data_IF_325431907927
#
_entry.id   IF_325431907927
#
_cell.length_a   1.000
_cell.length_b   1.000
_cell.length_c   1.000
_cell.angle_alpha   90.00
_cell.angle_beta   90.00
_cell.angle_gamma   90.00
#
_symmetry.space_group_name_H-M   'P 1'
#
loop_
_entity.id
_entity.type
_entity.pdbx_description
1 polymer ?
#
# COMPACT_ATOMS: atom_id res chain seq x y z
N UNK A 1 -0.41 -13.07 9.80
CA UNK A 1 0.92 -13.05 10.13
C UNK A 1 0.95 -11.01 10.62
N UNK A 2 0.22 -10.08 9.70
CA UNK A 2 0.27 -8.92 9.96
C UNK A 2 -0.50 -8.56 11.25
N UNK A 3 -1.32 -8.25 10.97
CA UNK A 3 -2.69 -8.32 12.32
C UNK A 3 -1.96 -9.28 13.75
N UNK A 4 -1.54 -10.37 13.48
CA UNK A 4 -1.10 -11.24 15.04
C UNK A 4 0.02 -10.54 15.87
N UNK A 5 1.14 -10.44 14.96
CA UNK A 5 2.54 -9.98 15.32
C UNK A 5 2.62 -8.41 15.14
N UNK A 6 2.26 -7.64 14.54
CA UNK A 6 2.30 -6.01 14.65
C UNK A 6 1.26 -5.49 15.19
N UNK A 7 -0.02 -5.50 14.38
CA UNK A 7 -1.29 -4.25 14.52
C UNK A 7 -1.52 -4.87 16.37
N UNK A 8 -1.90 -6.33 16.71
CA UNK A 8 -2.40 -6.37 18.10
C UNK A 8 -1.58 -6.58 18.90
N UNK A 9 0.00 -6.23 19.29
CA UNK A 9 0.34 -5.95 20.36
C UNK A 9 0.45 -4.37 20.38
N UNK A 10 0.83 -3.58 19.04
CA UNK A 10 0.32 -2.05 19.61
C UNK A 10 -0.72 -1.48 19.65
N UNK A 11 -1.89 -2.42 19.19
CA UNK A 11 -2.98 -1.82 20.05
C UNK A 11 -3.25 -2.23 21.45
N UNK A 12 -2.35 -3.13 21.93
CA UNK A 12 -2.07 -3.45 23.85
C UNK A 12 -1.32 -2.47 24.07
N UNK A 13 -0.46 -1.39 23.85
CA UNK A 13 0.72 -0.73 24.07
C UNK A 13 1.64 -1.07 23.99
N UNK A 14 2.33 -2.86 23.39
CA UNK A 14 3.27 -2.90 23.28
C UNK A 14 3.88 -2.97 22.44
N UNK A 15 6.07 -3.11 22.89
CA UNK A 15 6.30 -3.26 21.56
C UNK A 15 6.35 -4.40 20.82
N UNK A 16 6.93 -4.28 19.56
CA UNK A 16 6.96 -5.05 18.23
C UNK A 16 8.53 -5.33 17.82
N UNK A 17 8.86 -7.00 18.04
CA UNK A 17 10.33 -7.19 17.70
C UNK A 17 9.67 -8.63 17.02
N UNK A 18 9.40 -8.32 15.38
CA UNK A 18 8.56 -9.41 14.48
C UNK A 18 9.61 -9.39 13.31
N UNK A 19 10.27 -10.96 13.43
CA UNK A 19 10.87 -11.49 11.98
C UNK A 19 10.03 -12.19 11.47
N UNK A 20 9.64 -11.89 9.99
CA UNK A 20 8.79 -12.68 9.23
C UNK A 20 9.26 -14.01 8.56
N UNK A 21 8.12 -15.20 8.45
CA UNK A 21 8.57 -16.40 7.97
C UNK A 21 9.54 -16.34 7.00
N UNK A 22 9.10 -15.46 5.70
CA UNK A 22 9.60 -15.23 4.47
C UNK A 22 11.00 -14.83 4.76
N UNK A 23 11.28 -13.90 5.21
CA UNK A 23 12.85 -13.72 6.16
C UNK A 23 13.36 -14.66 6.54
N UNK A 24 13.23 -15.76 7.42
CA UNK A 24 13.46 -16.70 8.02
C UNK A 24 13.74 -17.56 6.54
N UNK A 25 13.29 -17.71 6.17
CA UNK A 25 12.96 -19.02 5.11
C UNK A 25 14.25 -18.63 3.58
N UNK A 26 14.63 -16.93 3.64
CA UNK A 26 15.52 -16.28 2.92
C UNK A 26 16.58 -16.22 3.33
N UNK A 27 17.01 -16.30 4.26
CA UNK A 27 18.17 -15.94 5.65
C UNK A 27 18.12 -14.45 6.00
N UNK A 28 17.17 -13.68 5.60
CA UNK A 28 17.35 -12.15 5.98
C UNK A 28 17.49 -11.73 7.29
N UNK A 29 18.40 -11.11 7.42
CA UNK A 29 18.64 -10.54 8.51
C UNK A 29 17.54 -9.76 9.40
N UNK A 30 17.57 -9.50 10.72
CA UNK A 30 16.93 -8.65 11.65
C UNK A 30 15.55 -9.03 11.59
N UNK A 31 14.53 -7.72 12.14
CA UNK A 31 13.41 -7.80 12.57
C UNK A 31 12.96 -6.57 12.06
N UNK A 32 11.49 -6.50 12.09
CA UNK A 32 10.50 -5.34 12.23
C UNK A 32 10.68 -5.00 13.83
N UNK A 33 11.16 -3.93 14.11
CA UNK A 33 10.67 -3.19 15.39
C UNK A 33 10.35 -2.04 15.73
N UNK A 34 9.52 -1.88 16.41
CA UNK A 34 8.30 -0.36 16.81
C UNK A 34 8.08 -0.29 18.16
N UNK A 35 8.89 0.94 18.55
CA UNK A 35 8.40 1.06 20.31
C UNK A 35 7.24 0.47 20.93
N UNK A 36 6.90 0.61 21.87
CA UNK A 36 5.69 0.65 22.61
C UNK A 36 5.14 1.84 22.38
N UNK A 37 3.51 2.06 22.56
CA UNK A 37 3.00 3.50 22.72
C UNK A 37 3.60 4.73 21.17
N UNK A 38 3.47 3.79 20.37
CA UNK A 38 4.16 4.85 18.87
C UNK A 38 2.94 5.41 18.59
N UNK A 39 3.52 6.85 18.42
CA UNK A 39 2.15 8.02 18.39
C UNK A 39 1.76 7.58 16.72
N UNK A 40 2.22 7.36 16.27
CA UNK A 40 1.38 7.00 14.64
C UNK A 40 2.56 5.68 13.88
N UNK A 41 1.61 4.85 13.48
CA UNK A 41 2.24 4.41 12.33
C UNK A 41 1.83 4.11 11.01
N UNK A 42 2.40 4.09 10.11
CA UNK A 42 1.69 3.69 8.60
C UNK A 42 2.09 2.49 8.05
N UNK A 43 1.49 1.72 7.88
CA UNK A 43 1.16 0.34 6.65
C UNK A 43 1.24 0.95 5.47
N UNK A 44 2.39 0.39 4.44
CA UNK A 44 1.91 0.56 2.92
C UNK A 44 2.30 -0.67 2.54
N UNK A 45 1.55 -0.74 1.46
CA UNK A 45 1.30 -2.22 0.47
C UNK A 45 -0.16 -2.32 0.11
N UNK A 46 0.08 -3.29 -1.15
CA UNK A 46 -0.91 -3.11 -2.36
C UNK A 46 -2.15 -3.88 -1.38
N UNK A 47 -1.88 -4.68 -0.45
CA UNK A 47 -3.05 -5.43 0.66
C UNK A 47 -3.15 -5.07 1.66
N UNK A 48 -2.73 -3.45 1.67
CA UNK A 48 -3.45 -3.05 2.95
C UNK A 48 -4.57 -2.52 3.37
N UNK A 49 -5.33 -2.80 2.21
CA UNK A 49 -6.29 -2.00 2.33
C UNK A 49 -7.31 -3.22 2.46
N UNK A 50 -7.83 -3.89 3.29
CA UNK A 50 -8.82 -4.66 3.43
C UNK A 50 -9.87 -4.83 4.25
N UNK A 51 -10.83 -5.77 3.61
CA UNK A 51 -12.18 -6.01 5.17
C UNK A 51 -11.36 -6.74 6.54
N UNK A 52 -10.31 -8.02 6.29
CA UNK A 52 -9.61 -8.36 7.68
C UNK A 52 -9.19 -7.27 8.48
N UNK A 53 -8.53 -6.48 7.82
CA UNK A 53 -7.38 -4.93 8.35
C UNK A 53 -8.55 -3.36 8.89
N UNK A 54 -9.61 -3.64 8.41
CA UNK A 54 -10.48 -2.32 8.47
C UNK A 54 -10.75 -1.94 10.09
N UNK A 55 -11.02 -2.78 11.27
CA UNK A 55 -10.85 -3.05 12.46
C UNK A 55 -9.28 -2.44 13.23
N UNK A 56 -8.38 -2.73 12.51
CA UNK A 56 -7.34 -2.01 13.29
C UNK A 56 -6.95 -0.81 12.66
N UNK A 57 -7.31 -0.26 11.75
CA UNK A 57 -6.57 1.13 10.71
C UNK A 57 -7.90 1.77 11.22
N UNK A 58 -7.21 3.01 11.83
CA UNK A 58 -8.13 4.44 12.06
C UNK A 58 -8.50 5.28 10.78
N UNK A 59 -7.66 5.05 9.66
CA UNK A 59 -7.92 6.12 8.42
C UNK A 59 -6.88 4.79 7.52
N UNK A 60 -6.98 5.13 6.06
CA UNK A 60 -6.80 4.52 5.15
C UNK A 60 -6.29 5.34 3.83
N UNK A 61 -5.76 5.39 3.10
CA UNK A 61 -5.50 5.93 1.77
C UNK A 61 -5.04 4.98 0.34
N UNK A 62 -6.00 5.04 -0.72
CA UNK A 62 -5.54 4.68 -1.50
C UNK A 62 -4.90 5.42 -2.95
N UNK A 63 -3.96 5.14 -3.51
CA UNK A 63 -2.82 5.79 -4.49
C UNK A 63 -3.64 5.07 -5.69
N UNK A 64 -4.44 6.16 -6.30
CA UNK A 64 -5.36 5.84 -7.44
C UNK A 64 -4.44 6.31 -9.14
N UNK A 65 -3.82 5.09 -9.51
CA UNK A 65 -3.81 5.70 -11.07
C UNK A 65 -4.36 5.18 -11.97
N UNK A 66 -4.08 5.43 -13.07
CA UNK A 66 -4.32 4.56 -14.72
C UNK A 66 -3.06 3.65 -14.64
N UNK A 67 -3.68 2.36 -15.45
CA UNK A 67 -2.97 0.72 -15.21
C UNK A 67 -1.71 1.50 -16.43
N UNK A 68 -2.42 1.40 -17.39
CA UNK A 68 -1.51 1.77 -18.76
C UNK A 68 -0.30 2.66 -18.74
N UNK A 69 -0.38 4.04 -17.59
CA UNK A 69 0.28 4.69 -17.11
C UNK A 69 1.17 4.25 -15.98
N UNK A 70 0.66 3.64 -15.34
CA UNK A 70 1.46 3.24 -14.14
C UNK A 70 2.38 1.99 -15.04
N UNK A 71 2.57 1.29 -15.92
CA UNK A 71 3.14 0.67 -16.30
C UNK A 71 4.01 1.52 -17.27
N UNK A 72 3.57 2.25 -17.95
CA UNK A 72 4.66 3.07 -18.55
C UNK A 72 5.62 4.29 -17.84
N UNK A 73 5.36 4.55 -16.47
CA UNK A 73 6.16 4.73 -15.83
C UNK A 73 7.11 4.32 -15.27
N UNK A 74 6.91 2.53 -14.89
CA UNK A 74 7.01 1.68 -14.74
C UNK A 74 8.45 1.47 -15.53
N UNK A 75 7.94 1.16 -16.33
CA UNK A 75 8.93 0.79 -17.91
C UNK A 75 10.05 1.81 -17.77
N UNK A 76 9.72 3.68 -17.82
CA UNK A 76 10.87 4.48 -17.25
C UNK A 76 11.48 4.55 -16.54
N UNK A 77 10.87 3.59 -15.11
CA UNK A 77 11.85 3.86 -14.23
C UNK A 77 12.92 2.79 -14.29
N UNK A 78 12.39 1.55 -14.50
CA UNK A 78 13.43 -0.03 -14.27
C UNK A 78 13.39 -0.22 -15.21
N UNK A 79 13.21 0.32 -16.89
CA UNK A 79 13.42 -0.49 -18.28
C UNK A 79 12.48 -1.06 -18.36
N UNK A 80 13.02 -0.93 -19.75
CA UNK A 80 11.73 -2.09 -20.93
C UNK A 80 12.68 -2.93 -21.60
N UNK A 81 13.03 -3.96 -20.85
CA UNK A 81 13.88 -4.98 -21.30
C UNK A 81 12.73 -6.00 -21.01
N UNK A 82 12.57 -7.32 -22.47
CA UNK A 82 11.18 -8.22 -22.26
C UNK A 82 11.78 -9.01 -21.40
N UNK A 83 12.44 -9.15 -20.09
CA UNK A 83 12.69 -9.82 -18.54
C UNK A 83 12.13 -8.92 -18.06
N UNK A 84 12.08 -7.74 -18.06
CA UNK A 84 11.21 -6.85 -17.10
C UNK A 84 9.88 -6.47 -17.49
N UNK A 85 9.72 -6.61 -18.80
CA UNK A 85 8.49 -6.60 -19.14
C UNK A 85 7.91 -8.13 -18.66
N UNK A 86 8.32 -9.32 -18.84
CA UNK A 86 7.54 -10.84 -18.14
C UNK A 86 7.99 -10.29 -17.18
N UNK A 87 8.55 -10.09 -16.34
CA UNK A 87 8.53 -9.67 -14.68
C UNK A 87 7.38 -8.90 -14.11
N UNK A 88 6.69 -7.65 -14.43
CA UNK A 88 5.92 -6.76 -14.74
C UNK A 88 4.44 -7.72 -14.68
N UNK A 89 4.70 -8.09 -15.72
CA UNK A 89 3.06 -8.97 -16.77
C UNK A 89 3.24 -9.95 -15.24
N UNK A 90 3.69 -11.03 -14.82
CA UNK A 90 3.76 -11.94 -13.81
C UNK A 90 3.30 -11.47 -12.39
N UNK A 91 3.44 -10.50 -12.08
CA UNK A 91 3.11 -9.57 -10.95
C UNK A 91 1.15 -9.26 -11.41
N UNK A 92 1.34 -8.57 -12.47
CA UNK A 92 0.07 -8.41 -12.52
C UNK A 92 -1.11 -9.31 -13.00
N UNK A 93 -0.66 -10.63 -13.00
CA UNK A 93 -1.44 -11.92 -13.12
C UNK A 93 -2.21 -11.99 -11.92
N UNK A 94 -1.12 -11.83 -10.86
CA UNK A 94 -1.63 -11.75 -9.30
C UNK A 94 -2.46 -9.94 -8.88
N UNK A 95 -1.74 -9.72 -8.90
CA UNK A 95 -2.32 -8.15 -8.42
C UNK A 95 -3.55 -7.98 -9.02
N UNK A 96 -3.96 -7.59 -10.16
CA UNK A 96 -5.36 -7.38 -10.70
C UNK A 96 -6.52 -8.33 -10.54
N UNK A 97 -6.11 -9.61 -9.85
CA UNK A 97 -7.57 -10.41 -9.70
C UNK A 97 -7.33 -9.98 -7.90
N UNK A 98 -6.29 -9.90 -7.25
CA UNK A 98 -6.46 -9.12 -5.47
C UNK A 98 -7.23 -8.33 -5.73
N UNK A 99 -6.76 -6.86 -6.35
CA UNK A 99 -7.39 -5.70 -6.75
C UNK A 99 -9.05 -5.98 -6.96
N UNK A 100 -9.41 -6.67 -7.93
CA UNK A 100 -10.63 -6.72 -8.02
C UNK A 100 -11.27 -7.34 -6.44
N UNK A 101 -11.19 -8.11 -6.36
CA UNK A 101 -11.89 -8.73 -5.18
C UNK A 101 -11.92 -7.99 -4.07
N UNK A 102 -10.41 -7.53 -3.24
CA UNK A 102 -10.76 -6.47 -2.17
C UNK A 102 -11.26 -5.07 -2.44
N UNK A 103 -11.41 -4.76 -3.75
CA UNK A 103 -11.26 -3.39 -3.98
C UNK A 103 -11.25 -2.22 -2.99
N UNK A 104 -9.78 -2.12 -2.87
CA UNK A 104 -9.38 -1.16 -2.09
C UNK A 104 -9.53 0.02 -1.87
N UNK A 105 -9.75 0.73 -3.28
CA UNK A 105 -10.76 2.03 -3.26
C UNK A 105 -11.94 2.21 -3.11
N UNK A 106 -12.75 1.61 -2.95
CA UNK A 106 -14.15 1.10 -2.26
C UNK A 106 -14.13 1.36 -0.98
N UNK A 107 -13.12 0.85 0.12
CA UNK A 107 -12.95 1.33 1.21
C UNK A 107 -12.02 2.29 1.79
N UNK A 108 -11.01 2.82 1.23
CA UNK A 108 -10.54 3.78 1.78
C UNK A 108 -11.10 4.98 2.20
N UNK A 109 -9.85 5.08 3.14
CA UNK A 109 -10.90 6.60 3.69
C UNK A 109 -10.84 7.83 2.85
N UNK A 110 -9.52 8.10 1.87
CA UNK A 110 -9.05 9.11 1.21
C UNK A 110 -8.97 8.23 -0.13
N UNK A 111 -8.88 9.10 -1.11
CA UNK A 111 -8.47 8.43 -2.68
C UNK A 111 -7.19 9.29 -3.21
N UNK A 112 -6.08 9.47 -3.52
CA UNK A 112 -5.50 10.29 -4.00
C UNK A 112 -5.05 9.93 -5.48
N UNK A 113 -5.34 10.67 -6.43
CA UNK A 113 -5.33 9.93 -8.06
C UNK A 113 -3.89 11.01 -8.14
N UNK A 114 -3.33 10.34 -9.26
CA UNK A 114 -2.17 10.51 -9.70
C UNK A 114 -1.97 9.16 -10.92
N UNK A 115 -0.91 10.10 -11.87
CA UNK A 115 -0.94 11.15 -11.77
C UNK A 115 -1.51 12.74 -12.08
N UNK A 116 -1.23 13.96 -12.22
CA UNK A 116 -2.08 14.87 -12.03
C UNK A 116 -2.77 15.20 -13.39
N UNK A 117 -4.65 14.74 -13.70
CA UNK A 117 -4.83 14.93 -14.40
C UNK A 117 -5.10 16.60 -15.24
N UNK A 118 -5.44 17.02 -13.82
CA UNK A 118 -5.69 18.65 -13.51
C UNK A 118 -4.56 19.58 -13.13
N UNK A 119 -5.15 20.81 -14.17
CA UNK A 119 -4.01 21.88 -13.41
C UNK A 119 -4.23 22.31 -11.80
N UNK A 120 -3.14 22.16 -11.12
CA UNK A 120 -3.15 22.33 -9.77
C UNK A 120 -1.95 23.68 -9.43
N UNK A 121 -1.85 24.02 -8.58
CA UNK A 121 -0.82 24.79 -7.61
C UNK A 121 0.72 24.40 -7.56
N UNK A 122 1.45 24.55 -8.24
CA UNK A 122 2.82 23.98 -8.07
C UNK A 122 3.43 24.12 -6.59
N UNK A 123 3.17 25.35 -5.73
CA UNK A 123 3.59 25.27 -4.56
C UNK A 123 2.71 24.48 -3.77
N UNK A 124 1.43 23.90 -3.85
CA UNK A 124 0.60 23.10 -2.53
C UNK A 124 0.71 21.18 -3.71
N UNK A 125 0.93 21.18 -4.82
CA UNK A 125 0.77 20.00 -5.87
C UNK A 125 -0.21 18.90 -5.44
N UNK A 126 -1.37 19.79 -4.83
CA UNK A 126 -2.47 18.91 -4.55
C UNK A 126 -4.02 19.77 -4.74
N UNK A 127 -5.33 19.14 -5.03
CA UNK A 127 -6.13 19.67 -5.65
C UNK A 127 -7.13 18.86 -4.52
N UNK A 128 -7.93 19.79 -3.90
CA UNK A 128 -9.35 18.72 -2.62
C UNK A 128 -10.38 19.05 -3.78
N UNK A 129 -11.31 17.45 -3.87
CA UNK A 129 -12.67 17.69 -4.36
C UNK A 129 -13.75 17.95 -3.03
N UNK A 130 -14.45 18.31 -3.09
CA UNK A 130 -15.67 18.48 -2.12
C UNK A 130 -15.56 16.77 -1.84
N UNK A 131 -16.08 16.65 -0.87
CA UNK A 131 -16.83 14.83 -0.17
C UNK A 131 -17.89 14.65 -1.37
N UNK A 132 -17.96 13.04 -1.14
CA UNK A 132 -18.80 12.59 -2.32
C UNK A 132 -19.84 12.13 -1.22
N UNK A 133 -20.77 12.63 -1.29
CA UNK A 133 -21.82 12.38 -0.60
C UNK A 133 -22.64 10.71 -0.87
N UNK A 134 -22.73 10.61 0.60
CA UNK A 134 -23.24 8.73 0.70
C UNK A 134 -24.35 8.76 -0.30
#
# INVERSE_FOLDING_TARGET
MLVENILQPLHRGEAVDFRPDAWIAHDRPGSITIPADPALIWVEGTGVIREELAPWLDASVWMQGDLDEQERLLAVRDGDSPEQREHVAKWLLEEVPFMLREKPWARATMIVSGPPHIDHNPDTEMVVAPPTSP
#
